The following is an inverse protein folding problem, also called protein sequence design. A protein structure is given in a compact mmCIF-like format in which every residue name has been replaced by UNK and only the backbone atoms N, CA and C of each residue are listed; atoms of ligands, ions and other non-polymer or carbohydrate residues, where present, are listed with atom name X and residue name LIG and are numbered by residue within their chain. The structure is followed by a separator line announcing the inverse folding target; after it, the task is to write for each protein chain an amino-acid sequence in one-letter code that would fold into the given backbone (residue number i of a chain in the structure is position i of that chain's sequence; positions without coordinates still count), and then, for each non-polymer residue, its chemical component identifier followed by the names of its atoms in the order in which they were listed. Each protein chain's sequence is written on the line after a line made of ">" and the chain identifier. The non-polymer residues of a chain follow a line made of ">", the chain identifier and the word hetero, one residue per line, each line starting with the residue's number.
data_IF_496954597112
#
_entry.id   IF_496954597112
#
_cell.length_a   1.000
_cell.length_b   1.000
_cell.length_c   1.000
_cell.angle_alpha   90.00
_cell.angle_beta   90.00
_cell.angle_gamma   90.00
#
_symmetry.space_group_name_H-M   'P 1'
#
loop_
_entity.id
_entity.type
_entity.pdbx_description
1 polymer ?
#
# COMPACT_ATOMS: atom_id res chain seq x y z
N UNK A 1 1.93 -7.58 -1.73
CA UNK A 1 0.40 -6.79 -2.99
C UNK A 1 -0.15 -5.72 -1.18
N UNK A 2 -0.37 -4.86 -1.09
CA UNK A 2 -0.95 -3.36 -0.49
C UNK A 2 -2.04 -3.01 -0.10
N UNK A 3 -2.87 -3.57 -0.26
CA UNK A 3 -4.33 -3.21 -0.79
C UNK A 3 -4.97 -2.95 0.53
N UNK A 4 -4.49 -3.62 2.03
CA UNK A 4 -4.92 -3.60 3.02
C UNK A 4 -3.84 -2.55 3.79
N UNK A 5 -2.69 -2.32 3.72
CA UNK A 5 -1.76 -1.44 4.07
C UNK A 5 -2.09 0.00 4.26
N UNK A 6 -3.06 0.68 5.40
CA UNK A 6 -2.59 1.78 6.04
C UNK A 6 -0.90 1.89 6.54
N UNK A 7 0.02 1.24 6.39
CA UNK A 7 1.36 1.82 6.36
C UNK A 7 1.18 3.35 5.79
N UNK A 8 0.78 4.56 6.57
CA UNK A 8 1.63 5.56 6.05
C UNK A 8 2.98 4.82 7.50
N UNK A 9 3.90 5.42 6.40
CA UNK A 9 5.29 5.66 6.95
C UNK A 9 5.14 5.71 8.12
N UNK A 10 5.23 4.97 9.47
CA UNK A 10 5.93 5.52 10.86
C UNK A 10 7.05 5.90 10.20
N UNK A 11 7.58 7.42 10.64
CA UNK A 11 8.94 7.80 11.14
C UNK A 11 9.42 6.67 12.28
N UNK A 12 9.78 5.86 11.88
CA UNK A 12 10.78 5.09 12.34
C UNK A 12 12.04 5.60 12.25
N UNK A 13 12.67 6.69 13.34
CA UNK A 13 13.77 6.87 13.88
C UNK A 13 14.71 5.44 14.13
N UNK A 14 15.04 4.52 13.04
CA UNK A 14 15.69 3.46 13.43
C UNK A 14 16.78 3.37 14.15
N UNK A 15 17.83 3.43 15.18
CA UNK A 15 19.07 3.17 15.29
C UNK A 15 19.12 1.97 14.37
N UNK A 16 20.30 1.99 13.56
CA UNK A 16 20.73 0.87 12.84
C UNK A 16 21.74 0.20 14.14
N UNK A 17 21.43 -1.16 14.53
CA UNK A 17 22.15 -2.46 15.13
C UNK A 17 22.51 -3.39 13.73
N UNK A 18 23.84 -3.45 13.60
CA UNK A 18 23.97 -4.50 12.78
C UNK A 18 24.37 -5.79 13.64
N UNK A 19 24.04 -6.80 13.28
CA UNK A 19 24.37 -8.48 13.64
C UNK A 19 23.74 -9.38 12.62
N UNK A 20 25.80 -9.88 12.09
CA UNK A 20 25.93 -11.27 10.92
C UNK A 20 25.06 -12.28 10.32
N UNK A 21 25.47 -12.16 8.94
CA UNK A 21 24.69 -13.02 8.21
C UNK A 21 25.50 -14.83 8.74
N UNK A 22 24.28 -15.48 8.28
CA UNK A 22 24.39 -16.94 8.52
C UNK A 22 23.08 -18.16 7.94
N UNK A 23 24.05 -18.32 6.79
CA UNK A 23 23.23 -19.75 6.78
C UNK A 23 22.11 -19.71 5.05
N UNK A 24 22.31 -19.34 4.25
CA UNK A 24 21.78 -19.40 2.62
C UNK A 24 22.55 -20.20 1.94
N UNK A 25 23.03 -22.12 1.84
CA UNK A 25 23.59 -22.71 1.29
C UNK A 25 22.77 -23.86 0.98
N UNK A 26 22.68 -24.43 -0.14
CA UNK A 26 21.76 -25.63 -0.44
C UNK A 26 20.20 -25.54 -0.87
N UNK A 27 19.86 -25.21 -1.57
CA UNK A 27 19.05 -26.50 -2.40
C UNK A 27 18.78 -26.09 -3.90
N UNK A 28 19.60 -26.83 -5.10
CA UNK A 28 19.20 -26.98 -6.53
C UNK A 28 18.60 -27.67 -6.61
N UNK A 29 17.26 -27.79 -7.38
CA UNK A 29 16.90 -29.03 -7.93
C UNK A 29 15.02 -29.20 -8.09
N UNK A 30 14.91 -28.91 -9.56
CA UNK A 30 13.66 -28.71 -10.01
C UNK A 30 12.76 -29.57 -9.64
N UNK A 31 12.82 -30.92 -8.74
CA UNK A 31 12.09 -31.64 -8.72
C UNK A 31 11.04 -31.70 -7.44
N UNK A 32 11.46 -30.77 -6.74
CA UNK A 32 10.86 -30.16 -5.10
C UNK A 32 9.63 -29.29 -5.15
N UNK A 33 9.33 -28.97 -6.12
CA UNK A 33 8.33 -28.09 -6.54
C UNK A 33 6.44 -28.72 -6.04
N UNK A 34 6.54 -29.86 -6.63
CA UNK A 34 5.50 -30.79 -6.14
C UNK A 34 5.34 -31.25 -5.35
N UNK A 35 5.91 -30.98 -4.04
CA UNK A 35 5.76 -31.48 -2.48
C UNK A 35 5.90 -30.13 -1.88
N UNK A 36 6.02 -29.16 -2.49
CA UNK A 36 6.10 -28.14 -1.44
C UNK A 36 4.58 -28.03 -0.69
N UNK A 37 3.32 -27.82 -1.19
CA UNK A 37 2.44 -27.84 -0.27
C UNK A 37 2.15 -28.83 0.49
N UNK A 38 2.24 -30.09 0.36
CA UNK A 38 2.48 -31.12 0.85
C UNK A 38 3.50 -31.23 2.07
N UNK A 39 4.26 -30.63 2.34
CA UNK A 39 5.45 -30.93 2.98
C UNK A 39 5.01 -29.55 3.90
N UNK A 40 4.32 -28.16 3.47
CA UNK A 40 3.79 -27.01 4.31
C UNK A 40 2.91 -27.56 4.67
N UNK A 41 1.68 -28.30 4.39
CA UNK A 41 0.38 -29.17 5.29
C UNK A 41 1.21 -30.06 5.99
N UNK A 42 2.41 -30.96 6.49
CA UNK A 42 2.85 -31.28 6.99
C UNK A 42 3.92 -31.03 7.77
N UNK A 43 4.36 -29.89 8.19
CA UNK A 43 5.05 -28.87 8.77
C UNK A 43 4.41 -28.04 9.37
N UNK A 44 2.53 -28.46 9.63
CA UNK A 44 2.00 -27.12 10.23
C UNK A 44 2.28 -25.85 9.54
N UNK A 45 2.41 -25.27 8.35
CA UNK A 45 3.31 -23.97 7.84
C UNK A 45 2.39 -23.19 7.09
N UNK A 46 0.66 -24.01 6.83
CA UNK A 46 -0.53 -23.54 6.48
C UNK A 46 -1.00 -22.52 7.40
N UNK A 47 -0.70 -21.41 7.20
CA UNK A 47 -1.01 -20.38 8.19
C UNK A 47 -2.66 -20.78 8.22
N UNK A 48 -2.92 -20.88 8.98
CA UNK A 48 -4.78 -20.90 9.26
C UNK A 48 -4.75 -19.58 10.08
N UNK A 49 -5.04 -18.66 9.11
CA UNK A 49 -5.74 -17.41 9.78
C UNK A 49 -7.29 -17.44 10.41
N UNK A 50 -7.36 -18.60 10.99
CA UNK A 50 -8.73 -18.35 11.90
C UNK A 50 -9.85 -17.36 12.07
N UNK A 51 -8.90 -16.21 11.86
CA UNK A 51 -9.72 -14.87 12.85
C UNK A 51 -8.91 -13.54 11.32
N UNK A 52 -9.60 -13.47 10.41
CA UNK A 52 -9.49 -12.67 9.48
C UNK A 52 -9.24 -10.92 10.25
N UNK A 53 -9.87 -10.36 11.10
CA UNK A 53 -9.50 -9.24 11.47
C UNK A 53 -8.23 -9.08 12.58
N UNK A 54 -7.96 -10.01 12.81
CA UNK A 54 -6.63 -10.56 13.55
C UNK A 54 -5.66 -10.54 12.64
N UNK A 55 -5.48 -11.25 11.83
CA UNK A 55 -4.86 -11.29 10.11
C UNK A 55 -4.74 -10.03 10.29
N UNK A 56 -5.27 -9.39 9.40
CA UNK A 56 -5.74 -7.68 9.04
C UNK A 56 -4.36 -6.90 9.75
N UNK A 57 -4.86 -6.79 11.53
CA UNK A 57 -4.08 -5.89 12.99
C UNK A 57 -2.46 -6.84 12.44
N UNK A 58 -2.34 -8.13 12.21
CA UNK A 58 -0.86 -8.35 11.93
C UNK A 58 -0.72 -7.81 10.71
N UNK A 59 -0.85 -7.73 9.69
CA UNK A 59 -0.33 -7.27 8.91
C UNK A 59 -0.22 -5.49 8.64
N UNK A 60 -0.85 -5.07 9.42
CA UNK A 60 -0.78 -3.58 9.74
C UNK A 60 0.40 -3.00 10.48
N UNK A 61 0.75 -3.78 11.86
CA UNK A 61 1.74 -4.25 12.64
C UNK A 61 2.76 -4.42 12.03
N UNK A 62 2.90 -4.84 11.12
CA UNK A 62 4.38 -5.72 10.31
C UNK A 62 4.42 -7.17 11.50
N UNK A 63 4.10 -7.53 12.14
CA UNK A 63 3.80 -8.55 13.13
C UNK A 63 3.77 -9.85 11.95
N UNK A 64 2.62 -9.80 10.49
CA UNK A 64 2.24 -10.73 9.75
C UNK A 64 3.19 -10.04 8.38
N UNK A 65 4.39 -10.60 7.78
CA UNK A 65 4.79 -9.50 6.53
C UNK A 65 5.02 -10.74 5.44
N UNK A 66 5.27 -10.20 4.18
CA UNK A 66 5.70 -10.78 3.03
C UNK A 66 4.70 -11.86 2.20
N UNK A 67 3.16 -11.52 2.91
CA UNK A 67 2.45 -12.55 2.73
C UNK A 67 2.15 -12.36 1.01
N UNK A 68 1.55 -13.72 0.57
CA UNK A 68 1.72 -13.63 -1.47
C UNK A 68 0.38 -13.37 -1.64
N UNK A 69 -0.85 -13.93 -0.99
CA UNK A 69 -2.14 -13.38 -1.03
C UNK A 69 -2.92 -13.57 0.31
N UNK A 70 -4.22 -12.80 0.37
CA UNK A 70 -5.07 -12.45 1.58
C UNK A 70 -5.30 -14.57 1.43
N UNK A 71 -5.36 -14.34 3.01
CA UNK A 71 -6.07 -15.45 3.13
C UNK A 71 -7.38 -15.67 2.46
N UNK A 72 -7.73 -17.05 2.19
CA UNK A 72 -9.01 -17.50 0.67
C UNK A 72 -10.25 -17.19 1.92
N UNK A 73 -10.41 -17.40 2.97
CA UNK A 73 -11.34 -17.43 4.24
C UNK A 73 -11.54 -15.66 4.75
N UNK A 74 -10.74 -15.24 4.29
CA UNK A 74 -10.94 -13.96 4.24
C UNK A 74 -11.31 -12.78 3.14
N UNK A 75 -11.40 -13.46 2.16
CA UNK A 75 -12.15 -12.68 1.23
C UNK A 75 -13.77 -11.24 1.46
N UNK A 76 -14.44 -12.23 2.37
CA UNK A 76 -15.59 -11.50 2.57
C UNK A 76 -15.49 -10.44 3.70
N UNK A 77 -14.22 -10.86 4.30
CA UNK A 77 -13.55 -9.73 5.50
C UNK A 77 -13.25 -8.44 4.83
N UNK A 78 -12.43 -8.35 3.28
CA UNK A 78 -11.63 -7.79 2.45
C UNK A 78 -12.44 -6.69 2.11
N UNK A 79 -13.73 -7.68 1.51
CA UNK A 79 -14.41 -6.71 1.13
C UNK A 79 -15.36 -5.93 1.69
N UNK A 80 -16.57 -6.53 3.00
CA UNK A 80 -16.77 -5.66 4.28
C UNK A 80 -15.93 -4.45 4.05
N UNK A 81 -14.81 -4.61 4.87
CA UNK A 81 -13.65 -3.80 5.68
C UNK A 81 -13.90 -2.42 4.55
N UNK A 82 -13.04 -2.92 3.24
CA UNK A 82 -12.72 -1.80 2.25
C UNK A 82 -14.70 -0.95 1.73
N UNK A 83 -15.37 -1.40 1.69
CA UNK A 83 -16.64 -0.99 1.12
C UNK A 83 -17.59 -1.27 1.73
N UNK A 84 -18.15 -2.12 2.45
CA UNK A 84 -19.46 -2.15 3.27
C UNK A 84 -19.27 -1.23 4.23
N UNK A 85 -18.59 -2.09 5.20
CA UNK A 85 -18.28 -1.46 6.37
C UNK A 85 -18.03 0.31 6.71
N UNK A 86 -17.69 0.59 5.80
CA UNK A 86 -16.88 1.38 5.55
C UNK A 86 -15.58 2.06 6.92
N UNK A 87 -15.25 1.17 7.35
CA UNK A 87 -14.04 0.65 8.50
C UNK A 87 -12.84 1.59 8.22
N UNK A 88 -12.29 0.91 6.30
CA UNK A 88 -11.50 1.41 6.51
C UNK A 88 -11.45 3.04 5.93
N UNK A 89 -12.72 3.36 5.70
CA UNK A 89 -12.56 5.01 5.39
C UNK A 89 -12.64 5.66 6.94
N UNK A 90 -13.08 4.95 8.18
CA UNK A 90 -12.74 5.56 9.28
C UNK A 90 -11.59 5.49 9.92
N UNK A 91 -10.53 4.30 9.35
CA UNK A 91 -9.39 4.25 9.62
C UNK A 91 -8.53 5.15 8.84
N UNK A 92 -8.62 5.28 7.29
CA UNK A 92 -8.02 6.25 6.49
C UNK A 92 -8.40 7.79 7.21
N UNK A 93 -9.40 7.77 7.51
CA UNK A 93 -9.74 9.08 7.93
C UNK A 93 -8.92 9.75 9.84
N UNK A 94 -8.82 8.57 10.62
CA UNK A 94 -8.21 8.74 11.35
C UNK A 94 -7.04 9.29 10.96
N UNK A 95 -5.79 8.24 10.43
CA UNK A 95 -4.81 8.77 10.11
C UNK A 95 -4.17 9.72 9.30
N UNK A 96 -5.02 10.52 8.72
CA UNK A 96 -4.80 11.65 7.51
C UNK A 96 -5.35 12.68 8.47
N UNK A 97 -6.11 12.71 9.53
CA UNK A 97 -6.61 13.76 10.52
C UNK A 97 -5.46 13.81 11.71
N UNK A 98 -4.27 12.87 12.15
CA UNK A 98 -3.40 13.01 13.17
C UNK A 98 -1.77 13.41 11.74
N UNK A 99 -1.69 12.91 10.68
CA UNK A 99 -1.09 13.77 10.13
C UNK A 99 -1.06 15.05 10.13
N UNK A 100 -2.66 15.68 9.61
CA UNK A 100 -2.69 16.59 9.67
C UNK A 100 -2.18 17.90 10.64
N UNK A 101 -2.49 17.41 11.69
CA UNK A 101 -2.69 18.04 12.99
C UNK A 101 -0.87 18.12 13.80
N UNK A 102 0.15 17.07 12.95
CA UNK A 102 0.91 16.45 13.36
C UNK A 102 2.11 18.04 12.39
N UNK A 103 1.23 17.93 10.99
CA UNK A 103 1.92 18.81 10.08
C UNK A 103 1.58 20.34 10.67
N UNK A 104 0.79 20.82 11.14
CA UNK A 104 -0.06 22.20 11.63
C UNK A 104 1.10 22.38 12.78
N UNK A 105 1.15 21.59 13.50
CA UNK A 105 2.11 22.19 15.01
C UNK A 105 3.71 22.31 14.54
N UNK A 106 4.03 21.77 13.08
CA UNK A 106 5.49 22.30 12.55
C UNK A 106 5.82 23.67 12.73
N UNK A 107 6.64 24.21 13.27
CA UNK A 107 7.61 25.46 12.84
C UNK A 107 8.18 25.76 11.56
N UNK A 108 7.76 26.14 10.90
CA UNK A 108 7.94 25.66 9.43
C UNK A 108 8.78 27.14 9.00
N UNK A 109 9.90 26.90 8.29
CA UNK A 109 10.52 28.26 7.75
C UNK A 109 10.11 28.38 6.37
N UNK A 110 10.40 30.00 6.46
CA UNK A 110 10.25 30.55 5.18
C UNK A 110 11.33 30.45 3.90
N UNK A 111 12.76 30.29 4.05
CA UNK A 111 13.44 30.17 3.75
C UNK A 111 14.39 28.83 3.33
N UNK A 112 13.42 28.01 3.50
CA UNK A 112 13.03 26.52 3.48
C UNK A 112 12.63 25.69 3.05
N UNK A 113 12.43 25.21 1.75
CA UNK A 113 11.48 23.85 1.27
C UNK A 113 10.59 22.96 1.97
N UNK A 114 9.86 23.26 2.47
CA UNK A 114 9.08 22.15 3.20
C UNK A 114 9.00 21.32 2.42
N UNK A 115 8.83 20.00 2.60
CA UNK A 115 8.13 18.99 1.80
C UNK A 115 7.27 17.93 2.59
N UNK A 116 6.63 17.11 1.81
CA UNK A 116 5.50 16.32 2.51
C UNK A 116 5.69 14.91 1.22
N UNK A 117 5.89 13.54 1.36
CA UNK A 117 6.01 12.73 0.78
C UNK A 117 4.52 11.97 0.48
N UNK A 118 4.26 11.79 -0.18
CA UNK A 118 2.99 10.67 -1.07
C UNK A 118 3.46 9.24 -1.51
N UNK A 119 3.26 8.16 -1.11
CA UNK A 119 3.07 7.20 -2.17
C UNK A 119 1.65 7.76 -3.04
N UNK A 120 1.46 6.84 -4.05
CA UNK A 120 0.76 7.20 -5.05
C UNK A 120 -0.60 5.56 -5.04
N UNK A 121 -0.06 4.53 -5.25
CA UNK A 121 -1.51 3.57 -5.15
C UNK A 121 -1.58 2.93 -3.42
N UNK A 122 -2.95 3.16 -2.96
CA UNK A 122 -3.94 2.95 -2.43
C UNK A 122 -2.78 3.99 -0.58
N UNK A 123 -2.68 4.61 -1.69
CA UNK A 123 -2.81 6.03 -0.94
C UNK A 123 -3.57 7.12 -1.39
N UNK A 124 -2.91 7.80 -2.55
CA UNK A 124 -3.90 8.66 -3.34
C UNK A 124 -4.94 8.17 -4.52
N UNK A 125 -4.43 7.14 -4.80
CA UNK A 125 -5.06 6.37 -5.63
C UNK A 125 -5.13 4.95 -5.35
N UNK A 126 -6.40 4.23 -5.73
CA UNK A 126 -7.32 3.21 -5.32
C UNK A 126 -7.09 2.35 -6.17
N UNK A 127 -6.13 0.84 -6.04
CA UNK A 127 -5.94 -0.08 -6.64
C UNK A 127 -7.22 -1.44 -6.30
N UNK A 128 -8.05 -0.89 -5.60
CA UNK A 128 -9.82 -1.62 -4.96
C UNK A 128 -9.76 -1.96 -6.56
N UNK A 129 -10.12 -1.13 -7.59
CA UNK A 129 -11.05 -1.90 -8.67
C UNK A 129 -10.34 -2.97 -9.56
N UNK A 130 -8.92 -2.96 -9.67
CA UNK A 130 -8.38 -3.77 -9.55
C UNK A 130 -8.95 -5.20 -9.30
N UNK A 131 -8.22 -5.22 -7.78
CA UNK A 131 -8.22 -6.48 -6.73
C UNK A 131 -9.75 -7.01 -6.55
N UNK A 132 -10.80 -6.19 -6.73
CA UNK A 132 -12.54 -6.84 -6.90
C UNK A 132 -12.50 -8.33 -7.84
N UNK A 133 -11.76 -7.92 -9.06
CA UNK A 133 -11.86 -8.82 -9.77
C UNK A 133 -10.91 -10.01 -9.66
N UNK A 134 -10.11 -10.02 -8.37
CA UNK A 134 -9.22 -11.29 -7.85
C UNK A 134 -9.58 -11.14 -6.53
N UNK A 135 -10.86 -11.75 -6.63
CA UNK A 135 -11.04 -12.03 -4.99
C UNK A 135 -10.61 -11.04 -3.80
N UNK A 136 -10.49 -9.58 -4.35
CA UNK A 136 -9.93 -8.68 -3.11
C UNK A 136 -8.05 -8.99 -2.43
N UNK A 137 -7.67 -9.66 -3.96
CA UNK A 137 -6.40 -9.94 -3.35
C UNK A 137 -6.31 -11.83 -2.87
N UNK A 138 -7.23 -12.07 -2.79
CA UNK A 138 -7.15 -14.30 -2.20
C UNK A 138 -6.46 -14.29 -3.36
N UNK A 139 -6.77 -14.11 -4.56
CA UNK A 139 -6.22 -14.74 -5.94
C UNK A 139 -4.79 -14.39 -6.15
N UNK A 140 -3.76 -14.81 -6.97
CA UNK A 140 -2.34 -14.75 -7.64
C UNK A 140 -3.29 -14.16 -8.75
N UNK A 141 -2.20 -12.95 -8.88
CA UNK A 141 -1.93 -11.99 -10.04
C UNK A 141 -0.59 -12.17 -10.92
N UNK A 142 -0.65 -12.68 -12.16
CA UNK A 142 0.94 -12.42 -12.39
C UNK A 142 2.05 -10.89 -12.28
N UNK A 143 2.78 -11.41 -12.26
CA UNK A 143 3.66 -10.26 -11.88
C UNK A 143 3.54 -9.29 -13.07
N UNK A 144 3.10 -7.97 -12.91
CA UNK A 144 3.23 -6.94 -13.97
C UNK A 144 1.55 -6.46 -14.74
N UNK A 145 0.54 -7.52 -14.03
CA UNK A 145 -0.60 -7.80 -14.58
C UNK A 145 -1.36 -6.02 -14.30
N UNK A 146 -1.19 -6.05 -13.02
CA UNK A 146 -1.47 -4.84 -12.41
C UNK A 146 -0.78 -3.21 -13.32
N UNK A 147 0.12 -3.34 -13.47
CA UNK A 147 0.60 -2.14 -14.54
C UNK A 147 0.82 -2.59 -15.95
N UNK A 148 0.05 -3.59 -16.53
CA UNK A 148 -0.76 -3.70 -17.84
C UNK A 148 -1.87 -3.03 -17.88
N UNK A 149 -3.16 -3.14 -17.10
CA UNK A 149 -4.27 -2.84 -16.71
C UNK A 149 -4.08 -1.30 -16.34
N UNK A 150 -3.39 -1.01 -15.61
CA UNK A 150 -3.27 0.49 -15.50
C UNK A 150 -2.82 1.19 -17.21
N UNK A 151 -2.18 0.34 -17.54
CA UNK A 151 -1.45 1.26 -19.06
C UNK A 151 -2.76 0.58 -20.13
N UNK A 152 -3.79 0.17 -19.70
CA UNK A 152 -5.03 0.26 -20.40
C UNK A 152 -5.96 1.04 -20.29
N UNK A 153 -5.39 2.40 -19.74
CA UNK A 153 -6.26 3.74 -19.11
C UNK A 153 -7.29 3.29 -18.17
N UNK A 154 -7.28 2.85 -17.42
CA UNK A 154 -7.62 1.96 -16.25
C UNK A 154 -8.27 3.25 -15.23
N UNK A 155 -9.35 3.40 -14.62
CA UNK A 155 -9.66 4.01 -13.93
C UNK A 155 -9.10 3.79 -12.56
N UNK A 156 -8.07 4.45 -11.70
CA UNK A 156 -7.82 4.26 -10.14
C UNK A 156 -8.99 5.50 -9.40
N UNK A 157 -9.36 5.46 -8.53
CA UNK A 157 -10.36 6.65 -8.38
C UNK A 157 -9.52 7.18 -7.01
N UNK A 158 -9.75 8.34 -6.65
CA UNK A 158 -9.10 9.21 -5.71
C UNK A 158 -9.30 8.62 -3.93
N UNK A 159 -8.63 8.56 -3.29
CA UNK A 159 -8.94 8.09 -1.57
C UNK A 159 -9.44 9.58 -1.22
N UNK A 160 -10.02 10.13 -0.63
CA UNK A 160 -11.12 10.89 -0.52
C UNK A 160 -10.35 11.70 0.70
N UNK A 161 -10.16 10.71 1.91
CA UNK A 161 -9.00 11.44 3.14
C UNK A 161 -7.79 11.76 2.78
N UNK A 162 -7.27 10.89 1.65
CA UNK A 162 -5.80 11.01 1.52
C UNK A 162 -6.01 12.76 0.90
N UNK A 163 -6.70 12.72 -0.21
CA UNK A 163 -6.96 14.08 -0.85
C UNK A 163 -7.44 15.33 -0.14
N UNK A 164 -7.94 15.04 1.20
CA UNK A 164 -8.06 16.09 1.98
C UNK A 164 -7.29 16.29 2.51
N UNK A 165 -6.15 15.38 3.09
CA UNK A 165 -4.88 15.98 3.45
C UNK A 165 -3.93 16.63 2.57
N UNK A 166 -3.70 15.48 1.52
CA UNK A 166 -3.07 16.34 -0.06
C UNK A 166 -3.52 18.31 0.07
N UNK A 167 -4.01 18.62 0.07
CA UNK A 167 -5.23 20.26 0.35
C UNK A 167 -4.64 20.90 1.06
N UNK A 168 -4.99 20.01 2.81
CA UNK A 168 -4.34 20.87 3.56
C UNK A 168 -2.87 20.84 4.17
N UNK A 169 -2.07 19.95 3.44
CA UNK A 169 -0.67 20.31 3.31
C UNK A 169 -0.32 21.17 2.60
N UNK A 170 -0.84 21.63 1.27
CA UNK A 170 -0.54 22.27 0.46
C UNK A 170 -1.20 23.88 1.08
N UNK A 171 -2.39 24.11 2.20
CA UNK A 171 -2.43 25.37 2.71
C UNK A 171 -1.44 25.80 3.48
N UNK A 172 -0.83 24.92 4.55
CA UNK A 172 0.01 25.02 5.40
C UNK A 172 1.54 25.63 4.39
N UNK A 173 1.37 25.87 3.39
CA UNK A 173 2.85 25.88 2.83
C UNK A 173 3.99 24.82 2.16
N UNK A 174 3.49 23.84 2.54
CA UNK A 174 4.48 22.73 2.59
C UNK A 174 3.84 21.73 0.90
N UNK A 175 5.25 21.51 0.30
CA UNK A 175 5.30 21.17 -0.91
C UNK A 175 5.29 20.10 -1.20
N UNK A 176 3.92 19.22 -2.01
CA UNK A 176 3.91 17.94 -2.06
C UNK A 176 4.63 16.83 -2.99
N UNK A 177 5.72 15.88 -2.85
CA UNK A 177 6.28 15.17 -3.42
C UNK A 177 5.53 13.92 -3.70
N UNK A 178 5.06 13.29 -5.12
CA UNK A 178 4.79 11.88 -5.06
C UNK A 178 5.69 11.32 -5.41
N UNK A 179 6.43 10.14 -4.56
CA UNK A 179 7.19 9.60 -5.51
C UNK A 179 6.03 7.64 -5.35
N UNK A 180 6.45 7.42 -6.50
CA UNK A 180 5.80 5.95 -6.88
C UNK A 180 6.44 4.96 -7.76
N UNK A 181 6.06 3.68 -7.33
CA UNK A 181 7.05 2.71 -7.81
C UNK A 181 6.47 1.90 -9.80
N UNK A 182 5.33 3.06 -10.00
CA UNK A 182 4.89 2.93 -11.59
C UNK A 182 6.04 3.30 -12.00
N UNK A 183 5.94 2.66 -12.79
CA UNK A 183 7.06 3.04 -14.54
C UNK A 183 6.95 3.91 -15.16
N UNK A 184 7.90 4.77 -15.58
CA UNK A 184 7.76 6.19 -16.12
C UNK A 184 6.90 5.59 -17.63
N UNK A 185 6.67 4.52 -18.38
CA UNK A 185 5.79 3.95 -19.32
C UNK A 185 4.36 4.97 -19.00
N UNK A 186 4.00 4.69 -18.03
CA UNK A 186 2.34 5.13 -17.33
C UNK A 186 2.52 5.87 -16.67
N UNK A 187 3.11 7.12 -17.19
CA UNK A 187 3.32 8.60 -17.09
C UNK A 187 2.16 9.04 -17.44
N UNK A 188 1.36 9.16 -18.35
CA UNK A 188 0.11 9.99 -19.13
C UNK A 188 -0.76 8.96 -18.20
N UNK A 189 -1.32 7.80 -17.82
CA UNK A 189 -2.64 7.51 -17.51
C UNK A 189 -2.61 7.84 -16.04
N UNK A 190 -1.40 8.21 -15.13
CA UNK A 190 -0.90 8.28 -13.80
C UNK A 190 -1.60 9.93 -13.85
N UNK A 191 -1.36 10.74 -14.70
CA UNK A 191 -1.46 12.56 -15.40
C UNK A 191 -2.89 12.31 -14.82
N UNK A 192 -3.66 11.76 -15.63
CA UNK A 192 -5.02 11.18 -15.93
C UNK A 192 -5.83 11.36 -14.85
N UNK A 193 -5.40 10.25 -14.43
CA UNK A 193 -5.74 9.55 -12.83
C UNK A 193 -5.68 10.56 -11.55
N UNK A 194 -4.10 11.39 -11.60
CA UNK A 194 -4.38 12.26 -10.39
C UNK A 194 -5.30 13.62 -10.76
N UNK A 195 -5.47 14.15 -11.90
CA UNK A 195 -6.17 15.30 -12.27
C UNK A 195 -7.74 14.74 -12.23
N UNK A 196 -8.05 13.56 -12.55
CA UNK A 196 -9.64 13.07 -12.61
C UNK A 196 -9.64 13.09 -10.82
N UNK A 197 -8.54 13.16 -10.09
CA UNK A 197 -8.48 12.91 -8.68
C UNK A 197 -8.80 14.04 -8.17
N UNK A 198 -8.55 15.29 -8.65
CA UNK A 198 -8.50 16.57 -8.31
C UNK A 198 -7.08 17.06 -7.90
N UNK A 199 -6.57 16.24 -8.75
CA UNK A 199 -4.74 16.47 -7.89
C UNK A 199 -3.81 16.91 -9.08
N UNK A 200 -3.90 18.11 -8.54
CA UNK A 200 -3.30 19.18 -10.01
C UNK A 200 -2.16 19.76 -9.45
N UNK A 201 -1.47 19.62 -8.18
CA UNK A 201 0.09 20.59 -8.39
C UNK A 201 0.33 19.72 -7.36
N UNK A 202 1.83 19.22 -7.71
CA UNK A 202 3.23 18.96 -6.51
C UNK A 202 4.60 19.34 -7.29
N UNK A 203 5.33 19.35 -6.06
CA UNK A 203 6.97 19.67 -5.83
C UNK A 203 7.22 18.88 -7.57
N UNK A 204 7.49 17.24 -7.13
CA UNK A 204 7.92 16.48 -7.75
C UNK A 204 6.86 15.59 -7.81
N UNK A 205 6.93 14.77 -9.37
CA UNK A 205 6.02 12.87 -9.50
C UNK A 205 7.23 12.96 -9.75
N UNK A 206 7.55 11.87 -9.17
CA UNK A 206 8.82 10.84 -9.22
C UNK A 206 8.52 9.14 -9.55
N UNK A 207 8.44 9.01 -10.48
CA UNK A 207 8.23 7.56 -10.97
C UNK A 207 9.39 6.23 -11.39
N UNK A 208 9.48 5.11 -11.67
CA UNK A 208 10.43 4.59 -11.35
C UNK A 208 10.76 4.30 -13.20
#
# INVERSE_FOLDING_TARGET
>A
MKILSLSLLLLLAATVSASVPGLIELVDSKTIFGNVAELLEKEKLSINYANCRSWHLGVETSNIIDFDTVPANCKDYVEDYLITSKQYQYDSKTVCKEAYFYAKGLALKNDTVNVWIFDLDDTLLSSIPYYAKYGYGTEKTDPGAYWLWLGTGASTPGLPEALHLYQNIIELGIEPIILSDRWKLWKNVTLDNLEAAGVTYWKHLILK
#
